data_IF_442599957188
#
_entry.id   IF_442599957188
#
_cell.length_a   1.000
_cell.length_b   1.000
_cell.length_c   1.000
_cell.angle_alpha   90.00
_cell.angle_beta   90.00
_cell.angle_gamma   90.00
#
_symmetry.space_group_name_H-M   'P 1'
#
loop_
_entity.id
_entity.type
_entity.pdbx_description
1 polymer ?
#
# COMPACT_ATOMS: atom_id res chain seq x y z
N UNK A 1 5.54 -2.15 24.64
CA UNK A 1 5.42 -1.55 26.13
C UNK A 1 4.05 -0.70 26.29
N UNK A 2 3.12 -1.36 26.56
CA UNK A 2 1.75 -0.40 27.17
C UNK A 2 1.74 1.02 27.43
N UNK A 3 1.41 1.76 27.13
CA UNK A 3 1.15 2.78 27.73
C UNK A 3 -0.15 3.87 27.33
N UNK A 4 -1.09 3.34 28.73
CA UNK A 4 -3.05 3.50 28.01
C UNK A 4 -3.03 2.28 27.51
N UNK A 5 -3.80 3.26 26.66
CA UNK A 5 -4.97 2.53 25.13
C UNK A 5 -3.66 2.32 24.42
N UNK A 6 -2.54 2.80 24.21
CA UNK A 6 -1.46 2.81 23.59
C UNK A 6 -0.25 1.63 22.98
N UNK A 7 -0.23 0.53 22.14
CA UNK A 7 0.73 -0.47 22.46
C UNK A 7 2.03 0.13 21.80
N UNK A 8 3.35 0.21 22.20
CA UNK A 8 4.53 0.79 21.66
C UNK A 8 5.23 -0.36 21.08
N UNK A 9 5.71 -0.38 19.84
CA UNK A 9 6.74 -1.49 19.50
C UNK A 9 8.19 -1.12 19.05
N UNK A 10 8.97 -1.00 19.23
CA UNK A 10 10.69 -0.45 19.13
C UNK A 10 11.08 -1.10 17.69
N UNK A 11 10.91 -0.24 16.70
CA UNK A 11 11.58 -1.12 15.65
C UNK A 11 12.81 -1.16 14.82
N UNK A 12 13.72 -0.76 16.53
CA UNK A 12 15.33 -0.88 16.15
C UNK A 12 15.41 -2.38 16.88
N UNK A 13 14.96 -2.96 17.49
CA UNK A 13 14.75 -4.04 18.40
C UNK A 13 14.86 -5.33 17.57
N UNK A 14 13.87 -5.27 16.16
CA UNK A 14 14.15 -6.02 15.12
C UNK A 14 14.96 -5.94 13.90
N UNK A 15 15.45 -7.04 14.18
CA UNK A 15 16.46 -7.56 12.58
C UNK A 15 15.26 -7.73 10.92
N UNK A 16 15.60 -6.84 10.16
CA UNK A 16 15.25 -7.30 8.52
C UNK A 16 16.18 -7.01 7.47
N UNK A 17 16.24 -7.44 6.17
CA UNK A 17 16.87 -7.06 5.71
C UNK A 17 17.36 -5.21 5.19
N UNK A 18 18.02 -5.38 4.65
CA UNK A 18 18.25 -3.60 4.42
C UNK A 18 17.24 -3.21 3.31
N UNK A 19 16.83 -3.77 2.23
CA UNK A 19 15.68 -3.59 1.75
C UNK A 19 14.17 -3.93 1.91
N UNK A 20 14.12 -4.81 3.32
CA UNK A 20 12.93 -4.73 3.88
C UNK A 20 12.08 -3.27 3.73
N UNK A 21 10.65 -3.80 3.78
CA UNK A 21 9.67 -2.59 4.01
C UNK A 21 8.61 -2.67 5.45
N UNK A 22 7.78 -1.97 5.45
CA UNK A 22 6.93 -1.83 6.60
C UNK A 22 6.32 -2.68 7.00
N UNK A 23 5.74 -3.53 5.99
CA UNK A 23 5.65 -4.81 5.79
C UNK A 23 6.11 -5.79 6.17
N UNK A 24 6.94 -5.61 6.34
CA UNK A 24 8.65 -7.04 6.83
C UNK A 24 8.32 -6.90 8.01
N UNK A 25 8.14 -5.48 8.56
CA UNK A 25 8.93 -5.36 9.81
C UNK A 25 7.40 -5.88 10.69
N UNK A 26 6.31 -5.37 10.39
CA UNK A 26 5.00 -5.92 10.52
C UNK A 26 4.61 -7.25 11.14
N UNK A 27 4.83 -7.99 9.68
CA UNK A 27 4.65 -9.05 9.92
C UNK A 27 5.57 -10.02 11.06
N UNK A 28 7.09 -9.55 11.70
CA UNK A 28 7.53 -9.72 12.51
C UNK A 28 7.15 -9.30 14.47
N UNK A 29 6.40 -8.83 14.19
CA UNK A 29 5.68 -7.72 15.30
C UNK A 29 4.70 -8.91 16.01
N UNK A 30 4.27 -8.84 17.57
CA UNK A 30 3.20 -9.88 17.89
C UNK A 30 2.38 -9.33 17.36
N UNK A 31 0.89 -10.13 16.86
CA UNK A 31 -0.80 -9.57 16.49
C UNK A 31 -0.65 -8.78 15.74
N UNK A 32 0.14 -8.96 14.61
CA UNK A 32 -0.11 -8.48 13.07
C UNK A 32 -0.01 -9.38 12.00
N UNK A 33 -1.27 -9.31 11.45
CA UNK A 33 -0.88 -10.20 9.96
C UNK A 33 -1.47 -9.62 9.13
N UNK A 34 -1.37 -10.08 7.81
CA UNK A 34 -1.99 -9.64 6.49
C UNK A 34 -2.88 -10.88 5.93
N UNK A 35 -4.48 -10.23 5.85
CA UNK A 35 -5.30 -11.40 5.57
C UNK A 35 -6.01 -10.50 4.08
N UNK A 36 -6.16 -10.81 3.55
CA UNK A 36 -6.68 -10.84 2.12
C UNK A 36 -6.54 -9.42 1.95
N UNK A 37 -5.33 -9.04 1.89
CA UNK A 37 -4.36 -7.87 1.38
C UNK A 37 -4.94 -6.53 2.78
N UNK A 38 -5.56 -6.91 3.24
CA UNK A 38 -5.93 -5.89 4.97
C UNK A 38 -4.64 -6.21 5.65
N UNK A 39 -4.42 -5.13 6.88
CA UNK A 39 -3.54 -5.05 7.38
C UNK A 39 -4.53 -5.58 8.94
N UNK A 40 -4.00 -6.42 9.51
CA UNK A 40 -4.99 -6.90 10.77
C UNK A 40 -3.90 -6.61 12.04
N UNK A 41 -4.87 -6.12 13.13
CA UNK A 41 -3.53 -6.06 14.52
C UNK A 41 -4.43 -6.26 15.87
N UNK A 42 -4.03 -7.79 16.34
CA UNK A 42 -4.78 -8.04 17.91
C UNK A 42 -6.12 -8.46 16.83
N UNK A 43 -6.06 -8.93 15.24
CA UNK A 43 -7.62 -9.46 15.08
C UNK A 43 -8.59 -8.68 14.64
N UNK A 44 -8.34 -7.36 14.63
CA UNK A 44 -8.80 -5.70 14.24
C UNK A 44 -7.87 -5.52 12.75
N UNK A 45 -9.38 -4.99 12.01
CA UNK A 45 -9.03 -4.72 10.97
C UNK A 45 -7.99 -3.00 11.11
N UNK A 46 -7.01 -2.81 10.77
CA UNK A 46 -6.45 -1.19 10.65
C UNK A 46 -6.85 -0.17 9.62
N UNK A 47 -7.81 0.62 10.38
CA UNK A 47 -8.32 1.61 9.44
C UNK A 47 -7.35 3.02 8.86
N UNK A 48 -6.62 3.10 9.72
CA UNK A 48 -5.84 4.43 9.25
C UNK A 48 -4.26 4.14 9.30
N UNK A 49 -3.61 4.28 8.74
CA UNK A 49 -2.04 4.70 9.43
C UNK A 49 -1.81 6.34 8.88
N UNK A 50 -0.33 6.22 10.35
CA UNK A 50 0.16 7.77 10.13
C UNK A 50 1.53 7.41 10.22
N UNK A 51 2.16 8.65 9.65
CA UNK A 51 3.49 8.35 9.80
C UNK A 51 3.93 10.12 10.15
N UNK A 52 4.61 9.85 11.66
CA UNK A 52 5.22 10.92 12.14
C UNK A 52 3.44 12.03 12.51
N UNK A 53 2.51 11.26 12.89
CA UNK A 53 1.45 11.80 13.27
C UNK A 53 0.11 12.37 12.15
N UNK A 54 0.90 12.51 11.60
CA UNK A 54 0.19 12.78 10.30
C UNK A 54 -0.34 11.52 9.24
N UNK A 55 -1.97 11.33 8.99
CA UNK A 55 -2.29 10.18 8.00
C UNK A 55 -1.92 10.56 6.59
N UNK A 56 -1.34 9.09 6.44
CA UNK A 56 -0.71 8.38 5.63
C UNK A 56 -1.63 8.12 4.37
N UNK A 57 -1.55 9.25 2.91
CA UNK A 57 -2.46 8.29 2.01
C UNK A 57 -3.87 8.80 2.26
N UNK A 58 -4.74 9.20 1.91
CA UNK A 58 -6.63 8.50 2.53
C UNK A 58 -6.86 7.19 2.18
N UNK A 59 -6.46 7.18 1.47
CA UNK A 59 -7.61 6.14 0.74
C UNK A 59 -6.79 3.85 1.05
N UNK A 60 -5.12 3.97 1.16
CA UNK A 60 -5.08 2.82 1.37
C UNK A 60 -4.02 2.80 2.54
N UNK A 61 -4.59 1.95 3.59
CA UNK A 61 -3.33 1.55 4.82
C UNK A 61 -2.26 0.87 3.97
N UNK A 62 -2.47 -0.09 2.95
CA UNK A 62 -1.34 -1.15 2.19
C UNK A 62 -0.17 -0.64 1.76
N UNK A 63 -0.74 1.12 0.45
CA UNK A 63 0.61 1.83 0.12
C UNK A 63 1.32 1.90 0.96
N UNK A 64 1.34 2.39 2.38
CA UNK A 64 2.43 2.87 3.27
C UNK A 64 3.03 1.36 3.66
N UNK A 65 2.79 0.07 3.93
CA UNK A 65 3.47 -0.97 4.30
C UNK A 65 4.32 -1.09 3.36
N UNK A 66 3.75 -1.23 2.04
CA UNK A 66 4.49 -1.77 0.61
C UNK A 66 5.45 -0.33 0.19
N UNK A 67 5.47 0.24 0.55
CA UNK A 67 6.79 1.86 0.23
C UNK A 67 7.33 2.10 1.05
N UNK A 68 7.12 2.07 2.14
CA UNK A 68 7.40 2.62 3.76
C UNK A 68 8.73 1.65 3.45
N UNK A 69 10.44 2.51 3.44
CA UNK A 69 11.57 1.24 4.02
C UNK A 69 11.39 1.10 5.70
N UNK A 70 11.67 0.03 5.68
CA UNK A 70 11.79 -0.36 7.17
C UNK A 70 12.79 0.14 8.03
N UNK A 71 14.29 0.57 7.08
CA UNK A 71 15.00 1.21 7.94
C UNK A 71 14.89 2.81 8.15
N UNK A 72 13.49 3.40 8.05
CA UNK A 72 13.47 4.78 8.52
C UNK A 72 12.36 4.42 9.89
N UNK A 73 11.67 3.57 9.69
CA UNK A 73 10.97 3.20 10.79
C UNK A 73 11.63 3.31 12.35
N UNK A 74 11.18 3.80 13.21
CA UNK A 74 11.99 4.31 14.40
C UNK A 74 10.91 3.37 15.64
N UNK A 75 9.79 3.86 15.65
CA UNK A 75 8.96 3.18 16.68
C UNK A 75 7.02 3.14 15.88
N UNK A 76 6.97 2.43 16.36
CA UNK A 76 4.92 1.71 15.37
C UNK A 76 4.60 1.88 16.85
N UNK A 77 3.38 2.85 16.89
CA UNK A 77 2.18 2.84 18.05
C UNK A 77 1.24 2.54 17.53
N UNK A 78 0.72 1.24 18.42
CA UNK A 78 -1.23 1.06 17.30
C UNK A 78 -2.00 1.18 18.84
N UNK A 79 -2.82 1.87 18.81
CA UNK A 79 -3.83 2.91 19.34
C UNK A 79 -5.31 2.68 18.88
N UNK A 80 -6.49 3.14 19.56
CA UNK A 80 -7.96 3.17 18.86
C UNK A 80 -7.83 4.41 19.07
N UNK A 81 -8.01 5.09 17.11
CA UNK A 81 -8.49 6.17 16.63
C UNK A 81 -9.82 6.72 16.68
N UNK A 82 -10.38 8.07 16.72
CA UNK A 82 -11.52 8.11 16.81
C UNK A 82 -11.99 8.20 15.40
N UNK A 83 -13.78 7.90 14.57
CA UNK A 83 -14.10 7.92 13.53
C UNK A 83 -13.83 8.98 12.95
N UNK A 84 -13.84 8.74 11.38
CA UNK A 84 -13.60 10.33 10.55
C UNK A 84 -14.69 11.65 11.04
N UNK A 85 -15.89 10.74 11.10
CA UNK A 85 -16.97 12.20 11.68
C UNK A 85 -16.62 12.40 12.94
N UNK A 86 -16.39 11.68 14.12
CA UNK A 86 -15.64 12.56 15.44
C UNK A 86 -14.27 13.40 14.84
N UNK A 87 -13.63 12.64 14.14
CA UNK A 87 -12.52 14.24 13.69
C UNK A 87 -12.48 15.23 13.59
N UNK A 88 -13.45 15.20 12.24
CA UNK A 88 -14.75 16.22 11.55
C UNK A 88 -15.24 17.28 12.21
N UNK A 89 -16.33 16.48 12.97
CA UNK A 89 -17.07 17.83 13.65
C UNK A 89 -16.87 17.97 15.02
N UNK A 90 -15.49 16.93 15.66
CA UNK A 90 -15.13 17.46 17.05
C UNK A 90 -15.96 16.81 18.14
N UNK A 91 -17.05 16.47 17.23
CA UNK A 91 -17.71 15.61 18.67
C UNK A 91 -17.52 14.09 18.49
N UNK A 92 -17.55 13.36 19.98
CA UNK A 92 -17.31 11.77 20.04
C UNK A 92 -18.48 10.81 19.76
N UNK A 93 -18.24 10.24 18.64
CA UNK A 93 -19.34 9.37 18.16
C UNK A 93 -19.65 8.14 18.96
N UNK A 94 -18.41 7.82 20.04
CA UNK A 94 -17.74 6.41 20.72
C UNK A 94 -17.07 5.81 19.92
N UNK A 95 -17.39 5.68 18.39
CA UNK A 95 -16.71 4.67 17.49
C UNK A 95 -15.26 4.78 17.23
N UNK A 96 -14.47 3.16 17.35
CA UNK A 96 -13.17 3.23 17.17
C UNK A 96 -12.72 2.46 16.14
N UNK A 97 -11.82 2.88 16.13
CA UNK A 97 -10.68 2.12 14.98
C UNK A 97 -9.70 1.91 15.29
N UNK A 98 -9.16 0.66 14.76
CA UNK A 98 -7.56 0.45 14.71
C UNK A 98 -6.66 1.20 13.95
N UNK A 99 -5.92 1.83 14.77
CA UNK A 99 -4.57 2.54 13.88
C UNK A 99 -3.70 2.19 14.42
N UNK A 100 -2.36 2.83 13.75
CA UNK A 100 -1.39 2.92 13.60
C UNK A 100 -0.77 4.06 13.44
N UNK A 101 0.10 4.33 14.22
CA UNK A 101 1.33 5.55 13.89
C UNK A 101 2.36 5.57 13.77
N UNK A 102 3.58 5.07 12.67
CA UNK A 102 4.81 4.72 12.30
C UNK A 102 5.50 6.44 12.49
N UNK A 103 6.48 6.20 13.70
CA UNK A 103 7.31 7.34 13.99
C UNK A 103 8.28 6.86 13.40
N UNK A 104 8.65 7.87 12.47
CA UNK A 104 10.68 7.94 11.46
C UNK A 104 11.23 8.55 12.35
N UNK A 105 13.00 7.96 12.33
CA UNK A 105 13.71 8.22 12.63
C UNK A 105 13.94 9.56 11.79
N UNK A 106 13.94 11.08 12.76
CA UNK A 106 14.36 12.11 12.28
C UNK A 106 13.36 12.67 11.18
N UNK A 107 12.18 13.31 12.38
CA UNK A 107 10.78 13.44 11.54
C UNK A 107 11.00 14.53 10.18
N UNK A 108 11.68 15.83 10.59
CA UNK A 108 11.93 16.82 10.27
C UNK A 108 12.75 17.01 8.68
N UNK A 109 13.51 15.81 8.61
CA UNK A 109 14.27 15.73 7.28
C UNK A 109 13.45 15.21 6.38
N UNK A 110 13.99 15.78 5.28
CA UNK A 110 13.15 15.05 4.07
C UNK A 110 13.39 13.38 3.68
N UNK A 111 13.13 12.40 3.09
CA UNK A 111 13.63 11.52 2.86
C UNK A 111 12.78 11.27 1.71
N UNK A 112 13.52 10.57 0.79
CA UNK A 112 12.97 10.07 -0.82
C UNK A 112 13.21 8.80 -0.52
N UNK A 113 12.22 8.30 -1.28
CA UNK A 113 12.66 6.57 -1.74
C UNK A 113 12.00 5.91 -3.05
N UNK A 114 11.95 5.33 -3.43
CA UNK A 114 11.11 4.69 -4.31
C UNK A 114 11.80 2.87 -5.02
N UNK A 115 10.45 2.29 -5.74
CA UNK A 115 10.69 0.98 -6.13
C UNK A 115 10.77 0.97 -7.84
N UNK A 116 11.58 0.22 -8.12
CA UNK A 116 10.99 -0.14 -10.03
C UNK A 116 11.19 -1.45 -9.75
N UNK A 117 10.54 -1.76 -11.00
CA UNK A 117 10.60 -3.57 -10.57
C UNK A 117 10.23 -3.61 -12.23
N UNK A 118 10.54 -4.33 -13.11
CA UNK A 118 10.84 -4.58 -14.25
C UNK A 118 10.90 -6.25 -14.32
N UNK A 119 9.70 -6.88 -15.42
CA UNK A 119 9.73 -8.26 -16.16
C UNK A 119 9.22 -8.44 -16.76
N UNK A 120 9.89 -9.54 -17.80
CA UNK A 120 9.78 -9.95 -19.28
C UNK A 120 9.46 -11.32 -19.22
N UNK A 121 9.36 -11.69 -19.53
CA UNK A 121 8.80 -13.21 -20.14
C UNK A 121 8.07 -13.34 -20.91
N UNK A 122 7.62 -14.38 -21.78
CA UNK A 122 7.93 -15.20 -22.90
C UNK A 122 6.69 -16.77 -22.57
N UNK A 123 5.29 -16.58 -22.94
CA UNK A 123 4.38 -17.48 -22.83
C UNK A 123 4.01 -18.22 -24.05
N UNK A 124 4.14 -19.61 -23.66
CA UNK A 124 3.84 -20.11 -25.46
C UNK A 124 2.44 -21.26 -25.20
N UNK A 125 1.61 -20.84 -26.00
CA UNK A 125 0.09 -20.97 -26.32
C UNK A 125 0.50 -22.26 -26.99
N UNK A 126 0.10 -23.46 -26.13
CA UNK A 126 0.18 -25.11 -26.60
C UNK A 126 -0.82 -25.36 -28.07
N UNK A 127 -1.96 -24.82 -27.81
CA UNK A 127 -2.92 -24.70 -28.86
C UNK A 127 -2.65 -23.95 -30.15
N UNK A 128 -2.41 -22.83 -30.22
CA UNK A 128 -2.13 -21.99 -31.61
C UNK A 128 -1.02 -21.64 -31.95
N UNK A 129 0.32 -22.16 -31.40
CA UNK A 129 1.86 -22.00 -31.43
C UNK A 129 1.88 -20.66 -31.76
N UNK A 130 1.33 -19.63 -30.99
CA UNK A 130 1.62 -18.28 -30.73
C UNK A 130 2.59 -18.23 -29.26
N UNK A 131 3.70 -17.50 -29.43
CA UNK A 131 4.49 -16.76 -28.59
C UNK A 131 4.24 -15.56 -28.19
N UNK A 132 3.79 -15.61 -27.07
CA UNK A 132 3.23 -14.05 -26.40
C UNK A 132 3.97 -13.35 -25.29
N UNK A 133 4.16 -12.00 -26.04
CA UNK A 133 5.71 -11.32 -24.59
C UNK A 133 4.56 -11.02 -24.04
N UNK A 134 5.37 -11.15 -22.60
CA UNK A 134 4.71 -10.50 -21.54
C UNK A 134 5.40 -9.80 -20.67
N UNK A 135 5.00 -8.71 -20.61
CA UNK A 135 5.90 -7.14 -19.73
C UNK A 135 5.05 -7.55 -18.41
N UNK A 136 5.95 -7.01 -17.00
CA UNK A 136 5.62 -5.92 -16.48
C UNK A 136 6.27 -4.90 -15.60
N UNK A 137 5.89 -4.12 -16.02
CA UNK A 137 6.83 -2.53 -15.53
C UNK A 137 6.77 -2.16 -14.49
N UNK A 138 6.68 -1.25 -13.46
CA UNK A 138 6.51 -0.72 -12.18
C UNK A 138 7.26 0.32 -11.84
N UNK A 139 7.52 1.37 -11.67
CA UNK A 139 7.86 2.37 -11.06
C UNK A 139 6.89 3.19 -9.55
N UNK A 140 7.78 3.62 -8.79
CA UNK A 140 7.39 4.18 -7.41
C UNK A 140 8.68 5.35 -7.26
N UNK A 141 8.20 6.47 -7.06
CA UNK A 141 8.70 7.21 -5.91
C UNK A 141 7.73 7.88 -4.84
N UNK A 142 8.63 8.21 -3.81
CA UNK A 142 7.92 9.13 -2.76
C UNK A 142 9.21 10.21 -2.24
N UNK A 143 8.61 10.58 -1.72
CA UNK A 143 9.16 11.92 -0.78
C UNK A 143 8.61 12.58 0.33
N UNK A 144 8.93 12.33 1.54
CA UNK A 144 8.02 13.07 2.12
C UNK A 144 9.11 13.63 3.47
N UNK A 145 8.42 14.18 4.36
CA UNK A 145 8.99 14.72 6.03
C UNK A 145 7.46 14.73 6.87
N UNK A 146 7.71 15.07 7.62
CA UNK A 146 6.72 15.63 8.74
C UNK A 146 5.04 16.78 8.21
N UNK A 147 5.66 17.43 7.66
CA UNK A 147 4.91 18.41 6.90
C UNK A 147 4.32 18.27 5.51
N UNK A 148 5.51 17.31 4.52
CA UNK A 148 4.97 17.40 2.94
C UNK A 148 5.00 16.01 2.67
N UNK A 149 4.17 15.36 2.22
CA UNK A 149 4.17 14.03 1.50
C UNK A 149 3.77 14.26 0.28
N UNK A 150 4.82 13.79 -0.62
CA UNK A 150 4.45 13.82 -2.30
C UNK A 150 4.52 11.99 -3.03
N UNK A 151 3.96 11.12 -3.60
CA UNK A 151 3.85 9.99 -3.98
C UNK A 151 3.77 10.11 -5.28
N UNK A 152 4.47 9.40 -6.26
CA UNK A 152 3.94 9.01 -7.89
C UNK A 152 4.34 7.67 -7.62
N UNK A 153 2.98 7.16 -8.70
CA UNK A 153 3.08 5.73 -9.05
C UNK A 153 3.30 5.37 -10.29
N UNK A 154 3.69 4.22 -11.03
CA UNK A 154 3.50 3.90 -12.63
C UNK A 154 3.17 2.09 -12.62
N UNK A 155 2.28 2.04 -13.39
CA UNK A 155 2.46 0.18 -13.50
C UNK A 155 1.99 0.30 -15.02
N UNK A 156 3.32 -0.79 -15.68
CA UNK A 156 2.46 -1.16 -17.16
C UNK A 156 2.43 -2.65 -17.12
N UNK A 157 1.38 -3.46 -17.59
CA UNK A 157 1.92 -4.87 -17.72
C UNK A 157 0.86 -5.40 -19.10
N UNK A 158 0.94 -6.79 -19.16
CA UNK A 158 0.35 -7.53 -20.17
C UNK A 158 0.21 -8.79 -19.78
N UNK A 159 0.50 -9.16 -18.03
CA UNK A 159 0.58 -10.36 -17.20
C UNK A 159 -0.67 -10.63 -16.96
N UNK A 160 -0.82 -11.93 -16.54
CA UNK A 160 -2.30 -12.51 -15.70
C UNK A 160 -2.14 -12.04 -13.93
N UNK A 161 -0.42 -11.49 -13.95
CA UNK A 161 -0.39 -11.47 -12.39
C UNK A 161 -0.78 -10.68 -12.08
N UNK A 162 -0.83 -9.91 -10.93
CA UNK A 162 -1.26 -8.37 -9.71
C UNK A 162 -0.07 -7.58 -10.13
N UNK A 163 -0.16 -6.43 -10.05
CA UNK A 163 0.85 -5.55 -9.90
C UNK A 163 1.09 -5.96 -8.33
N UNK A 164 2.82 -6.02 -8.45
CA UNK A 164 3.30 -5.82 -7.05
C UNK A 164 3.32 -3.70 -6.67
N UNK A 165 2.98 -3.64 -7.35
CA UNK A 165 2.54 -1.71 -6.81
C UNK A 165 1.28 -1.42 -5.56
N UNK A 166 1.22 -0.68 -5.05
CA UNK A 166 0.08 -0.81 -4.17
C UNK A 166 -0.75 0.41 -5.16
N UNK A 167 -2.43 -0.02 -4.78
CA UNK A 167 -3.13 0.43 -5.51
C UNK A 167 -3.19 -0.35 -7.34
N UNK A 168 -2.63 -1.04 -7.46
CA UNK A 168 -3.18 -1.63 -8.51
C UNK A 168 -3.68 -2.58 -8.70
N UNK A 169 -5.28 -1.95 -9.01
CA UNK A 169 -6.17 -3.24 -8.61
C UNK A 169 -6.54 -3.93 -9.91
N UNK A 170 -6.54 -5.42 -9.52
CA UNK A 170 -6.30 -6.58 -10.65
C UNK A 170 -7.78 -7.08 -10.76
N UNK A 171 -8.23 -6.69 -11.51
CA UNK A 171 -9.49 -7.37 -11.78
C UNK A 171 -9.70 -8.49 -13.14
N UNK A 172 -9.16 -10.24 -13.00
CA UNK A 172 -9.22 -10.44 -14.55
C UNK A 172 -9.56 -12.11 -13.73
N UNK A 173 -10.54 -12.38 -14.36
CA UNK A 173 -10.26 -14.39 -14.74
C UNK A 173 -9.80 -14.93 -15.50
N UNK A 174 -8.62 -15.46 -15.66
CA UNK A 174 -8.02 -15.88 -16.97
C UNK A 174 -8.18 -15.29 -18.27
N UNK A 175 -7.51 -15.32 -18.79
CA UNK A 175 -6.78 -14.89 -20.45
C UNK A 175 -5.98 -14.12 -20.37
N UNK A 176 -5.25 -13.38 -21.63
CA UNK A 176 -4.60 -11.84 -21.38
C UNK A 176 -5.51 -10.99 -21.02
N UNK A 177 -4.34 -10.39 -19.68
CA UNK A 177 -4.65 -8.95 -19.39
C UNK A 177 -3.83 -7.67 -19.46
N UNK A 178 -4.36 -6.67 -20.19
CA UNK A 178 -3.19 -5.76 -20.49
C UNK A 178 -3.83 -4.45 -19.39
N UNK A 179 -2.91 -3.61 -18.89
CA UNK A 179 -3.01 -2.99 -17.85
C UNK A 179 -2.28 -1.56 -17.73
N UNK A 180 -2.59 -0.57 -17.48
CA UNK A 180 -1.96 0.84 -17.04
C UNK A 180 -2.60 1.42 -15.79
N UNK A 181 -1.75 1.71 -14.80
CA UNK A 181 -1.88 1.92 -13.58
C UNK A 181 -0.99 3.14 -13.55
N UNK A 182 -1.88 4.36 -13.10
CA UNK A 182 -0.84 5.78 -12.68
C UNK A 182 -1.88 6.40 -11.32
N UNK A 183 -0.71 6.99 -10.42
CA UNK A 183 -1.36 7.71 -9.13
C UNK A 183 -0.28 8.95 -8.64
N UNK A 184 -0.56 9.68 -8.54
CA UNK A 184 0.31 11.07 -7.64
C UNK A 184 -0.65 11.52 -6.78
N UNK A 185 -0.31 11.41 -5.49
CA UNK A 185 -0.40 12.25 -4.20
C UNK A 185 0.71 12.62 -4.05
N UNK A 186 -0.47 13.74 -3.33
CA UNK A 186 0.34 14.96 -2.20
C UNK A 186 -0.74 15.54 -0.76
N UNK A 187 0.25 15.70 0.04
CA UNK A 187 -0.34 16.29 1.27
C UNK A 187 0.86 17.72 1.92
N UNK A 188 -0.21 18.55 2.37
CA UNK A 188 0.98 19.30 3.04
C UNK A 188 0.22 20.17 4.17
N UNK A 189 0.81 20.24 5.00
CA UNK A 189 0.40 20.43 6.79
C UNK A 189 0.91 22.30 6.36
N UNK A 190 0.07 22.69 6.50
CA UNK A 190 0.99 24.52 7.15
C UNK A 190 0.71 24.94 8.22
N UNK A 191 0.15 24.88 9.01
CA UNK A 191 -0.23 25.31 10.41
C UNK A 191 -1.03 24.31 11.17
N UNK A 192 -1.28 24.75 12.75
CA UNK A 192 -2.25 23.97 13.16
C UNK A 192 -3.78 24.28 12.78
N UNK A 193 -3.76 23.10 12.14
CA UNK A 193 -5.25 22.27 11.85
C UNK A 193 -6.11 22.72 10.18
N UNK A 194 -4.55 23.21 9.61
CA UNK A 194 -4.61 23.31 8.01
C UNK A 194 -4.19 22.52 7.16
N UNK A 195 -4.15 21.03 6.32
CA UNK A 195 -3.80 20.39 5.97
C UNK A 195 -4.36 20.04 4.56
N UNK A 196 -3.74 20.63 3.49
CA UNK A 196 -4.19 20.15 1.97
C UNK A 196 -3.56 19.44 1.58
N UNK A 197 -4.08 18.63 0.63
CA UNK A 197 -3.86 17.23 0.00
C UNK A 197 -4.83 17.13 -1.34
N UNK A 198 -4.25 16.14 -1.78
CA UNK A 198 -4.83 15.67 -3.05
C UNK A 198 -4.73 14.21 -3.76
N UNK A 199 -5.24 13.65 -4.27
CA UNK A 199 -4.87 12.64 -5.45
C UNK A 199 -5.41 12.80 -6.72
N UNK A 200 -4.53 12.52 -7.76
CA UNK A 200 -4.76 12.20 -9.02
C UNK A 200 -4.49 10.47 -9.56
N UNK A 201 -5.37 9.69 -9.42
CA UNK A 201 -5.53 8.65 -9.77
C UNK A 201 -5.89 8.21 -11.82
N UNK A 202 -4.93 6.79 -12.47
CA UNK A 202 -6.64 6.42 -13.64
C UNK A 202 -5.78 4.84 -13.63
N UNK A 203 -6.33 4.44 -14.08
CA UNK A 203 -6.26 3.05 -14.94
C UNK A 203 -6.94 2.80 -16.07
N UNK A 204 -6.42 2.44 -17.00
CA UNK A 204 -7.13 1.55 -17.90
C UNK A 204 -6.41 -0.21 -18.37
N UNK A 205 -7.78 -0.89 -17.82
CA UNK A 205 -7.31 -2.56 -17.85
C UNK A 205 -8.15 -3.09 -19.55
N UNK A 206 -7.68 -3.67 -19.98
CA UNK A 206 -8.05 -4.71 -21.13
C UNK A 206 -8.05 -6.05 -20.57
N UNK A 207 -9.49 -6.61 -20.90
CA UNK A 207 -9.21 -8.63 -20.50
C UNK A 207 -9.91 -8.65 -21.80
N UNK A 208 -8.78 -9.95 -22.22
CA UNK A 208 -9.50 -10.88 -23.33
C UNK A 208 -9.51 -12.15 -22.88
N UNK A 209 -10.91 -12.66 -22.50
CA UNK A 209 -10.85 -14.39 -22.59
C UNK A 209 -11.79 -15.02 -23.73
N UNK A 210 -10.95 -15.99 -23.75
CA UNK A 210 -11.68 -16.59 -24.75
C UNK A 210 -11.88 -18.16 -24.18
N UNK A 211 -13.87 -18.58 -24.11
CA UNK A 211 -14.15 -19.66 -24.02
C UNK A 211 -14.34 -20.66 -25.01
N UNK A 212 -14.22 -22.14 -25.22
CA UNK A 212 -14.15 -22.71 -26.09
C UNK A 212 -15.50 -24.09 -25.23
N UNK A 213 -16.39 -23.96 -25.74
CA UNK A 213 -17.19 -25.58 -25.60
C UNK A 213 -17.26 -26.87 -26.42
N UNK A 214 -16.84 -27.49 -26.04
CA UNK A 214 -16.78 -29.00 -26.68
C UNK A 214 -18.00 -29.80 -26.81
N UNK A 215 -19.14 -29.68 -26.92
CA UNK A 215 -20.36 -30.49 -26.64
C UNK A 215 -19.79 -31.95 -27.61
N UNK A 216 -19.42 -33.04 -26.88
CA UNK A 216 -19.65 -34.16 -27.37
C UNK A 216 -21.08 -35.12 -27.58
N UNK A 217 -21.83 -35.16 -28.38
CA UNK A 217 -23.16 -35.98 -28.22
C UNK A 217 -22.74 -37.45 -28.81
N UNK A 218 -23.08 -37.74 -27.75
CA UNK A 218 -22.93 -39.68 -28.20
C UNK A 218 -24.49 -40.39 -28.12
#
# INVERSE_FOLDING_TARGET
IQKGDTTEFNANALKVPEDAELEDLLKKLPGFQIVDGKLMANGEEVKKIYIDGTEYFLSNPMAALQTLPASLVNKIKMFDGKSEEADFSGYDDGKRFRSLNIETKNPNQLKVFGKANLGHGISENLENSFKDNNYNLGVSANAFNKKQKFSIQGSLRNTNQGSELPNAQYHGKGGNNRGKNYSMDFANTFSKGTDIGGSYNGSNNESYSASSRIQEYF
#
